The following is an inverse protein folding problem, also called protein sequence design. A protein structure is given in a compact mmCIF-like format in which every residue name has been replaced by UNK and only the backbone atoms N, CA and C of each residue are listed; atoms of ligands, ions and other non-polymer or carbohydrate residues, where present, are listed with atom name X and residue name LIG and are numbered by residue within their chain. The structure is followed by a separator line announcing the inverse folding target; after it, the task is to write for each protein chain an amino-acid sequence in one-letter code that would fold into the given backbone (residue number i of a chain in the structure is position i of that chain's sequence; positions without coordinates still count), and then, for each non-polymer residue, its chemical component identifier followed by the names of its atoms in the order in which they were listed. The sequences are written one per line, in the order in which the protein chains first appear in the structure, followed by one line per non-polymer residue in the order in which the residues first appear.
data_IF_531219864582
#
_entry.id   IF_531219864582
#
_cell.length_a   1.000
_cell.length_b   1.000
_cell.length_c   1.000
_cell.angle_alpha   90.00
_cell.angle_beta   90.00
_cell.angle_gamma   90.00
#
_symmetry.space_group_name_H-M   'P 1'
#
loop_
_entity.id
_entity.type
_entity.pdbx_description
1 polymer ?
#
# COMPACT_ATOMS: atom_id res chain seq x y z
N UNK A 1 10.48 -14.08 6.16
CA UNK A 1 9.63 -13.93 7.36
C UNK A 1 8.52 -12.96 7.06
N UNK A 2 7.69 -13.03 7.86
CA UNK A 2 6.71 -11.64 7.95
C UNK A 2 7.53 -10.52 8.45
N UNK A 3 7.82 -10.28 9.24
CA UNK A 3 8.52 -9.36 9.45
C UNK A 3 8.97 -8.23 8.24
N UNK A 4 9.89 -9.13 7.74
CA UNK A 4 10.32 -8.79 6.22
C UNK A 4 9.48 -8.10 5.65
N UNK A 5 8.82 -9.20 4.91
CA UNK A 5 8.12 -8.69 4.44
C UNK A 5 6.94 -7.07 4.39
N UNK A 6 6.72 -6.93 5.78
CA UNK A 6 5.68 -5.70 6.31
C UNK A 6 6.65 -4.62 6.63
N UNK A 7 8.01 -4.85 6.49
CA UNK A 7 9.03 -3.61 6.59
C UNK A 7 9.23 -3.44 4.95
N UNK A 8 9.35 -4.18 4.51
CA UNK A 8 9.49 -4.08 2.61
C UNK A 8 8.03 -3.41 1.97
N UNK A 9 6.91 -3.43 2.72
CA UNK A 9 5.92 -2.54 2.36
C UNK A 9 6.00 -1.19 2.36
N UNK A 10 7.21 -0.58 3.06
CA UNK A 10 7.16 0.96 3.37
C UNK A 10 7.89 1.43 1.72
N UNK A 11 8.70 0.62 1.32
CA UNK A 11 9.70 1.13 0.12
C UNK A 11 8.62 1.22 -0.63
N UNK A 12 7.44 0.05 -0.90
CA UNK A 12 6.31 -0.15 -2.15
C UNK A 12 6.09 0.93 -2.05
N UNK A 13 5.28 1.48 -0.76
CA UNK A 13 4.25 2.49 -0.98
C UNK A 13 5.02 4.05 -1.23
N UNK A 14 5.97 3.99 -0.63
CA UNK A 14 6.78 4.89 -1.15
C UNK A 14 7.21 5.65 -2.26
N UNK A 15 6.64 4.35 -3.69
CA UNK A 15 7.02 4.34 -5.26
C UNK A 15 5.71 4.88 -5.36
N UNK A 16 4.48 3.97 -4.78
CA UNK A 16 3.02 4.78 -5.29
C UNK A 16 3.32 6.43 -5.09
N UNK A 17 3.89 6.99 -3.95
CA UNK A 17 4.44 8.33 -3.88
C UNK A 17 4.65 8.88 -4.73
N UNK A 18 5.68 8.36 -5.00
CA UNK A 18 6.53 9.17 -6.02
C UNK A 18 5.80 9.22 -6.91
N UNK A 19 5.01 8.18 -8.00
CA UNK A 19 4.41 7.87 -9.12
C UNK A 19 3.50 9.14 -9.48
N UNK A 20 2.59 9.67 -7.56
CA UNK A 20 1.94 10.53 -7.82
C UNK A 20 1.90 11.33 -7.79
N UNK A 21 3.11 11.94 -7.19
CA UNK A 21 4.02 12.83 -7.24
C UNK A 21 4.16 13.53 -9.04
N UNK A 22 4.61 12.26 -9.66
CA UNK A 22 5.24 12.85 -10.88
C UNK A 22 3.92 12.73 -11.97
N UNK A 23 2.43 12.52 -11.31
CA UNK A 23 1.32 12.45 -11.88
C UNK A 23 1.11 11.73 -12.72
N UNK A 24 2.42 10.39 -12.80
CA UNK A 24 2.13 9.24 -13.48
C UNK A 24 0.60 8.35 -12.67
N UNK A 25 -0.36 8.48 -12.89
CA UNK A 25 -1.56 8.13 -12.24
C UNK A 25 -2.10 6.32 -12.77
N UNK A 26 -1.56 6.14 -13.83
CA UNK A 26 -1.64 4.73 -14.69
C UNK A 26 -0.60 4.08 -13.53
N UNK A 27 0.58 4.79 -13.46
CA UNK A 27 1.19 3.43 -13.02
C UNK A 27 1.55 3.36 -11.62
N UNK A 28 0.86 4.54 -10.92
CA UNK A 28 0.45 4.76 -9.22
C UNK A 28 -0.46 3.89 -9.20
N UNK A 29 -1.71 3.78 -9.71
CA UNK A 29 -2.94 2.90 -9.82
C UNK A 29 -2.75 1.43 -10.00
N UNK A 30 -1.90 1.10 -10.94
CA UNK A 30 -1.59 -0.51 -11.09
C UNK A 30 -0.84 -1.00 -9.88
N UNK A 31 0.49 -0.02 -9.41
CA UNK A 31 0.94 -0.48 -8.43
C UNK A 31 0.32 -0.30 -6.71
N UNK A 32 -0.43 0.76 -6.43
CA UNK A 32 -1.04 0.34 -5.67
C UNK A 32 -1.80 -1.13 -5.16
N UNK A 33 -2.39 -1.19 -6.50
CA UNK A 33 -3.64 -2.35 -6.48
C UNK A 33 -2.34 -3.65 -6.44
N UNK A 34 -1.44 -3.84 -6.45
CA UNK A 34 -0.36 -5.18 -6.28
C UNK A 34 -0.06 -4.88 -4.82
N UNK A 35 0.30 -4.10 -4.29
CA UNK A 35 0.63 -3.72 -3.18
C UNK A 35 -0.75 -3.67 -2.23
N UNK A 36 -1.95 -3.70 -2.40
CA UNK A 36 -2.85 -3.93 -1.44
C UNK A 36 -3.21 -4.87 -1.37
N UNK A 37 -3.00 -6.35 -2.48
CA UNK A 37 -3.20 -7.19 -2.58
C UNK A 37 -2.15 -8.32 -1.25
N UNK A 38 -0.96 -7.85 -1.62
CA UNK A 38 0.12 -8.07 -0.85
C UNK A 38 -0.77 -7.76 0.20
N UNK A 39 -0.49 -6.64 0.77
CA UNK A 39 -1.33 -6.34 2.31
C UNK A 39 -2.25 -7.22 2.88
N UNK A 40 -3.09 -7.45 1.67
CA UNK A 40 -4.16 -8.12 2.37
C UNK A 40 -3.88 -9.77 2.27
N UNK A 41 -3.10 -10.21 1.64
CA UNK A 41 -2.57 -11.58 1.78
C UNK A 41 -1.75 -12.11 3.12
N UNK A 42 -0.79 -10.49 3.75
CA UNK A 42 -0.32 -10.82 4.76
C UNK A 42 -1.02 -10.77 5.93
N UNK A 43 -2.43 -9.74 6.05
CA UNK A 43 -3.08 -9.88 6.69
C UNK A 43 -3.64 -11.81 7.24
N UNK A 44 -4.13 -12.31 6.34
CA UNK A 44 -4.32 -13.70 6.26
C UNK A 44 -3.89 -14.67 6.77
N UNK A 45 -2.50 -13.96 6.71
CA UNK A 45 -1.31 -15.20 6.87
C UNK A 45 -0.55 -14.92 8.35
N UNK A 46 -0.97 -13.75 9.23
CA UNK A 46 -0.60 -12.99 10.41
C UNK A 46 -1.19 -13.33 11.21
N UNK A 47 -0.67 -13.70 12.87
CA UNK A 47 -1.64 -14.38 14.05
C UNK A 47 -1.00 -13.19 14.75
N UNK A 48 -0.07 -12.41 14.86
CA UNK A 48 0.23 -11.27 15.83
C UNK A 48 -0.55 -10.30 15.86
N UNK A 49 -1.40 -9.93 16.97
CA UNK A 49 -1.67 -8.29 17.09
C UNK A 49 -0.86 -7.29 16.36
N UNK A 50 0.09 -7.41 16.92
CA UNK A 50 1.24 -6.42 16.80
C UNK A 50 1.48 -5.99 15.10
N UNK A 51 1.21 -7.11 14.46
CA UNK A 51 1.31 -7.91 12.66
C UNK A 51 0.04 -7.10 12.07
N UNK A 52 -1.21 -7.55 12.69
CA UNK A 52 -2.25 -6.84 12.28
C UNK A 52 -2.41 -5.29 12.32
N UNK A 53 -2.11 -4.81 13.60
CA UNK A 53 -2.10 -3.69 13.39
C UNK A 53 -1.00 -2.99 12.77
N UNK A 54 -0.19 -3.01 12.20
CA UNK A 54 0.45 -2.33 11.47
C UNK A 54 0.65 -2.58 9.98
N UNK A 55 -0.19 -3.91 9.68
CA UNK A 55 -0.73 -4.30 8.39
C UNK A 55 -2.02 -3.11 8.66
N UNK A 56 -3.20 -3.02 9.23
CA UNK A 56 -4.14 -2.32 9.09
C UNK A 56 -3.97 -0.80 8.52
N UNK A 57 -2.69 -0.50 9.56
CA UNK A 57 -2.05 1.05 8.88
C UNK A 57 -1.91 1.51 7.40
N UNK A 58 -1.01 0.50 6.78
CA UNK A 58 -1.08 0.45 5.38
C UNK A 58 -2.41 0.46 4.61
N UNK A 59 -3.12 -0.41 5.07
CA UNK A 59 -4.45 -0.33 4.33
C UNK A 59 -5.14 1.12 4.60
N UNK A 60 -5.09 1.54 5.35
CA UNK A 60 -5.71 3.15 5.39
C UNK A 60 -4.89 4.23 4.53
N UNK A 61 -3.22 3.65 4.58
CA UNK A 61 -2.91 4.76 4.31
C UNK A 61 -3.23 4.21 2.37
N UNK A 62 -3.03 3.25 2.05
CA UNK A 62 -3.52 2.71 0.83
C UNK A 62 -5.01 3.63 0.49
N UNK A 63 -5.76 3.05 1.00
CA UNK A 63 -7.10 3.38 0.80
C UNK A 63 -6.94 5.32 0.00
N UNK A 64 -6.38 5.93 1.22
CA UNK A 64 -5.97 7.42 1.28
C UNK A 64 -5.22 7.80 -0.14
N UNK A 65 -4.14 6.90 -0.57
CA UNK A 65 -3.73 7.44 -1.88
C UNK A 65 -4.42 6.96 -2.80
N UNK A 66 -5.69 5.60 -3.07
CA UNK A 66 -6.07 5.38 -4.16
C UNK A 66 -7.19 6.78 -4.61
N UNK A 67 -7.69 7.53 -3.16
CA UNK A 67 -8.86 8.34 -3.36
C UNK A 67 -7.54 9.89 -3.86
N UNK A 68 -6.74 9.97 -3.44
CA UNK A 68 -5.96 10.84 -4.13
C UNK A 68 -5.87 10.80 -5.64
N UNK A 69 -5.47 9.74 -6.05
CA UNK A 69 -5.48 9.34 -7.52
C UNK A 69 -6.97 9.24 -7.83
N UNK A 70 -7.52 9.13 -7.62
CA UNK A 70 -9.05 9.59 -7.95
C UNK A 70 -9.46 10.91 -8.44
N UNK A 71 -9.02 11.52 -7.54
CA UNK A 71 -8.93 12.99 -7.25
C UNK A 71 -8.59 13.96 -8.54
N UNK A 72 -6.93 13.12 -8.64
CA UNK A 72 -6.13 13.61 -9.66
C UNK A 72 -6.66 13.39 -11.16
N UNK A 73 -7.45 12.55 -11.22
CA UNK A 73 -8.46 12.59 -12.07
C UNK A 73 -9.34 13.70 -13.13
N UNK A 74 -9.24 14.32 -12.34
CA UNK A 74 -10.10 15.37 -12.99
C UNK A 74 -9.28 16.61 -13.20
#
# INVERSE_FOLDING_TARGET
MLTEQIVNLKPKVQTIIDFIAKKDLVNANVYLHEVSNEVEDLIDSVSLDAHLIELGKYQVLLKHLLHKIQNDKH
#
